data_IF_812729634974
#
_entry.id   IF_812729634974
#
_cell.length_a   1.000
_cell.length_b   1.000
_cell.length_c   1.000
_cell.angle_alpha   90.00
_cell.angle_beta   90.00
_cell.angle_gamma   90.00
#
_symmetry.space_group_name_H-M   'P 1'
#
loop_
_entity.id
_entity.type
_entity.pdbx_description
1 polymer ?
#
# COMPACT_ATOMS: atom_id res chain seq x y z
N UNK A 1 -11.07 55.01 38.56
CA UNK A 1 -12.15 54.25 38.63
C UNK A 1 -12.26 54.10 37.25
N UNK A 2 -12.61 53.21 35.82
CA UNK A 2 -12.42 51.71 36.52
C UNK A 2 -11.71 50.76 35.12
N UNK A 3 -11.39 49.91 35.41
CA UNK A 3 -10.54 49.14 34.06
C UNK A 3 -11.67 48.47 33.27
N UNK A 4 -11.77 48.24 31.91
CA UNK A 4 -11.98 47.10 31.28
C UNK A 4 -11.61 46.95 30.05
N UNK A 5 -11.20 45.43 30.01
CA UNK A 5 -10.53 44.74 28.72
C UNK A 5 -11.79 44.30 28.47
N UNK A 6 -11.37 44.13 26.64
CA UNK A 6 -11.43 43.35 26.18
C UNK A 6 -10.70 42.83 24.84
N UNK A 7 -10.19 41.90 24.56
CA UNK A 7 -9.18 41.24 23.33
C UNK A 7 -9.97 40.45 22.65
N UNK A 8 -9.68 40.73 21.03
CA UNK A 8 -10.38 40.01 20.49
C UNK A 8 -9.38 39.90 19.26
N UNK A 9 -8.71 39.56 18.50
CA UNK A 9 -8.29 38.12 17.76
C UNK A 9 -8.18 38.12 16.48
N UNK A 10 -6.92 38.43 15.99
CA UNK A 10 -6.84 39.23 14.91
C UNK A 10 -6.21 37.63 13.45
N UNK A 11 -7.20 37.25 12.88
CA UNK A 11 -7.44 36.03 11.76
C UNK A 11 -6.68 36.64 10.56
N UNK A 12 -5.53 37.31 10.13
CA UNK A 12 -4.96 36.91 8.76
C UNK A 12 -5.11 35.66 7.65
N UNK A 13 -6.31 35.81 6.97
CA UNK A 13 -6.01 35.34 5.65
C UNK A 13 -4.89 35.67 4.45
N UNK A 14 -3.64 35.05 4.33
CA UNK A 14 -2.86 35.63 3.57
C UNK A 14 -2.23 34.50 2.65
N UNK A 15 -1.93 34.59 1.07
CA UNK A 15 -1.96 33.41 0.14
C UNK A 15 -0.34 33.23 0.06
N UNK A 16 -0.46 32.11 -0.64
CA UNK A 16 0.30 31.37 -1.62
C UNK A 16 0.47 30.07 -1.92
N UNK A 17 -0.12 29.79 -3.02
CA UNK A 17 0.72 29.11 -4.33
C UNK A 17 1.32 29.01 -4.29
N UNK A 18 2.09 27.59 -5.10
CA UNK A 18 3.49 26.99 -5.37
C UNK A 18 3.95 26.17 -4.35
N UNK A 19 3.88 25.36 -4.53
CA UNK A 19 4.95 23.84 -4.39
C UNK A 19 5.36 22.97 -5.49
N UNK A 20 5.72 22.83 -5.82
CA UNK A 20 6.41 22.68 -7.03
C UNK A 20 7.89 21.16 -6.39
N UNK A 21 7.56 20.39 -6.26
CA UNK A 21 8.55 19.36 -5.43
C UNK A 21 7.75 17.80 -5.58
N UNK A 22 8.91 17.07 -6.27
CA UNK A 22 8.20 15.80 -6.38
C UNK A 22 8.23 15.23 -5.24
N UNK A 23 6.82 14.61 -5.15
CA UNK A 23 6.76 13.55 -4.37
C UNK A 23 7.12 12.21 -4.99
N UNK A 24 8.68 11.82 -3.75
CA UNK A 24 9.16 10.44 -3.47
C UNK A 24 8.22 9.55 -2.89
N UNK A 25 7.64 9.21 -3.33
CA UNK A 25 6.66 7.94 -2.93
C UNK A 25 7.37 6.90 -2.13
N UNK A 26 7.46 7.37 -0.73
CA UNK A 26 7.90 6.35 0.35
C UNK A 26 6.99 5.61 0.48
N UNK A 27 7.31 3.87 0.32
CA UNK A 27 7.14 2.87 0.90
C UNK A 27 7.41 2.70 2.52
N UNK A 28 6.35 2.37 3.16
CA UNK A 28 6.51 2.93 4.62
C UNK A 28 7.27 1.94 5.19
N UNK A 29 8.34 2.37 6.31
CA UNK A 29 9.30 1.91 7.11
C UNK A 29 8.82 0.93 7.42
N UNK A 30 9.67 -0.34 8.24
CA UNK A 30 9.63 -1.48 8.96
C UNK A 30 8.59 -1.65 9.25
N UNK A 31 7.61 -2.57 9.27
CA UNK A 31 6.12 -2.52 10.26
C UNK A 31 6.90 -2.82 11.31
N UNK A 32 6.36 -2.31 12.42
CA UNK A 32 5.82 -2.65 13.95
C UNK A 32 5.86 -3.99 13.80
N UNK A 33 6.51 -5.11 14.69
CA UNK A 33 6.00 -6.79 14.36
C UNK A 33 4.03 -6.74 14.63
N UNK A 34 3.79 -6.70 13.57
CA UNK A 34 1.91 -6.70 13.85
C UNK A 34 2.19 -8.52 13.88
N UNK A 35 1.67 -8.83 14.96
CA UNK A 35 1.34 -10.58 14.52
C UNK A 35 0.36 -10.40 13.71
N UNK A 36 0.47 -11.24 12.73
CA UNK A 36 -0.87 -11.22 11.75
C UNK A 36 -1.49 -11.29 12.18
N UNK A 37 -2.60 -9.97 12.12
CA UNK A 37 -3.99 -9.59 12.26
C UNK A 37 -4.84 -10.32 11.32
N UNK A 38 -6.01 -11.11 11.29
CA UNK A 38 -6.90 -11.67 10.77
C UNK A 38 -7.10 -10.76 9.59
N UNK A 39 -7.03 -11.56 8.46
CA UNK A 39 -7.26 -10.95 7.13
C UNK A 39 -8.89 -10.32 7.13
N UNK A 40 -8.83 -9.48 6.43
CA UNK A 40 -10.05 -8.34 6.37
C UNK A 40 -11.30 -9.26 5.65
N UNK A 41 -12.12 -8.90 6.33
CA UNK A 41 -13.82 -9.82 5.86
C UNK A 41 -13.81 -9.74 4.40
N UNK A 42 -13.71 -10.38 3.42
CA UNK A 42 -13.97 -10.24 1.89
C UNK A 42 -15.14 -11.16 1.91
N UNK A 43 -16.23 -9.93 1.25
CA UNK A 43 -17.58 -10.04 0.99
C UNK A 43 -17.55 -9.91 -0.95
N UNK A 44 -18.53 -10.45 -1.71
CA UNK A 44 -18.50 -10.59 -3.24
C UNK A 44 -19.77 -10.54 -3.14
N UNK A 45 -19.80 -9.08 -3.61
CA UNK A 45 -21.32 -8.86 -4.35
C UNK A 45 -21.84 -9.49 -5.41
N UNK A 46 -20.71 -9.36 -6.51
CA UNK A 46 -20.73 -9.75 -7.99
C UNK A 46 -19.15 -10.42 -8.71
N UNK A 47 -19.67 -11.00 -9.60
CA UNK A 47 -18.02 -10.99 -10.20
C UNK A 47 -17.28 -9.64 -10.77
N UNK A 48 -16.01 -9.75 -10.13
CA UNK A 48 -15.05 -8.52 -10.68
C UNK A 48 -15.46 -7.53 -9.27
N UNK A 49 -16.57 -7.49 -8.30
CA UNK A 49 -16.44 -6.56 -7.59
C UNK A 49 -15.98 -7.63 -5.82
N UNK A 50 -15.33 -6.69 -5.06
CA UNK A 50 -14.55 -7.78 -3.50
C UNK A 50 -14.81 -6.18 -2.82
N UNK A 51 -15.46 -6.45 -1.59
CA UNK A 51 -15.87 -5.25 -0.28
C UNK A 51 -14.98 -6.49 0.67
N UNK A 52 -14.10 -5.27 1.02
CA UNK A 52 -13.17 -5.44 2.73
C UNK A 52 -13.60 -5.08 3.62
N UNK A 53 -13.69 -5.67 4.48
CA UNK A 53 -13.78 -4.85 6.07
C UNK A 53 -12.77 -4.32 7.11
N UNK A 54 -12.22 -3.25 7.22
CA UNK A 54 -10.90 -2.74 7.88
C UNK A 54 -11.15 -4.10 9.10
N UNK A 55 -9.64 -3.76 9.24
CA UNK A 55 -8.82 -4.84 10.56
C UNK A 55 -9.25 -3.99 12.08
N UNK A 56 -9.03 -4.09 12.87
CA UNK A 56 -9.03 -3.73 14.49
C UNK A 56 -8.43 -2.53 13.95
N UNK A 57 -7.79 -2.40 13.57
CA UNK A 57 -6.50 -1.78 13.47
C UNK A 57 -6.86 -0.57 12.36
N UNK A 58 -7.79 -0.23 11.87
CA UNK A 58 -8.03 0.39 11.07
C UNK A 58 -7.66 -0.31 9.67
N UNK A 59 -6.70 -1.13 9.08
CA UNK A 59 -5.96 -1.44 7.79
C UNK A 59 -6.78 -2.35 7.35
N UNK A 60 -6.67 -1.88 5.53
CA UNK A 60 -7.41 -3.24 5.23
C UNK A 60 -6.28 -4.40 4.66
N UNK A 61 -6.34 -5.37 4.88
CA UNK A 61 -5.38 -6.86 4.90
C UNK A 61 -6.14 -8.09 4.11
N UNK A 62 -5.90 -8.15 2.75
CA UNK A 62 -6.49 -9.27 2.11
C UNK A 62 -5.23 -10.43 1.69
N UNK A 63 -5.94 -11.14 1.48
CA UNK A 63 -5.00 -12.48 1.28
C UNK A 63 -4.86 -12.64 -0.53
N UNK A 64 -3.95 -11.90 -1.41
CA UNK A 64 -3.88 -12.38 -2.71
C UNK A 64 -3.48 -13.00 -3.39
N UNK A 65 -3.55 -13.58 -4.29
CA UNK A 65 -3.51 -14.61 -5.06
C UNK A 65 -2.65 -14.26 -6.14
N UNK A 66 -1.22 -14.87 -6.04
CA UNK A 66 -0.08 -14.22 -7.07
C UNK A 66 0.68 -15.97 -7.22
N UNK A 67 0.85 -16.18 -8.70
CA UNK A 67 1.05 -17.33 -9.35
C UNK A 67 0.59 -18.46 -8.78
N UNK A 68 -0.68 -18.48 -8.22
CA UNK A 68 -1.40 -19.69 -7.66
C UNK A 68 -1.00 -19.94 -6.09
N UNK A 69 -0.06 -18.96 -5.21
CA UNK A 69 0.26 -18.68 -4.06
C UNK A 69 -0.61 -17.70 -3.19
N UNK A 70 -0.94 -17.60 -1.82
CA UNK A 70 -1.53 -17.25 -1.16
C UNK A 70 -0.78 -16.08 -0.44
N UNK A 71 -0.55 -15.38 -0.51
CA UNK A 71 0.32 -13.88 0.17
C UNK A 71 -0.31 -13.13 0.87
N UNK A 72 -0.57 -12.56 2.23
CA UNK A 72 -1.58 -11.81 2.96
C UNK A 72 -0.17 -10.44 2.82
N UNK A 73 -1.60 -9.27 2.44
CA UNK A 73 -0.71 -8.23 1.78
C UNK A 73 -2.04 -7.03 2.62
N UNK A 74 -1.30 -5.84 2.80
CA UNK A 74 -1.86 -4.38 3.02
C UNK A 74 -2.11 -3.97 1.98
N UNK A 75 -3.56 -3.36 2.03
CA UNK A 75 -3.95 -2.41 1.02
C UNK A 75 -2.70 -1.05 1.20
N UNK A 76 -2.44 -0.39 0.53
CA UNK A 76 -1.52 0.71 0.94
C UNK A 76 -1.91 1.52 -0.45
N UNK A 77 -2.06 2.90 -0.38
CA UNK A 77 -2.51 3.39 -1.65
C UNK A 77 -1.39 4.89 -1.69
N UNK A 78 -0.62 4.39 -0.50
CA UNK A 78 0.47 5.61 -0.53
C UNK A 78 1.68 4.71 -1.52
N UNK A 79 1.40 3.43 -1.57
CA UNK A 79 2.45 2.68 -2.43
C UNK A 79 2.35 2.36 -4.06
N UNK A 80 3.26 3.60 -5.06
CA UNK A 80 3.21 3.53 -6.16
C UNK A 80 2.98 2.37 -7.05
N UNK A 81 3.63 1.35 -6.75
CA UNK A 81 3.88 -0.15 -7.43
C UNK A 81 3.55 -1.44 -5.80
N UNK A 82 3.20 -2.07 -6.81
CA UNK A 82 3.66 -3.77 -5.70
C UNK A 82 4.94 -3.61 -5.13
N UNK A 83 4.96 -4.13 -3.36
CA UNK A 83 6.45 -4.32 -3.10
C UNK A 83 6.09 -5.50 -2.16
N UNK A 84 7.05 -6.66 -2.62
CA UNK A 84 7.01 -7.78 -2.02
C UNK A 84 8.47 -7.94 -1.17
N UNK A 85 8.26 -8.49 -0.04
CA UNK A 85 9.82 -8.65 0.89
C UNK A 85 10.09 -9.45 0.45
N UNK A 86 12.06 -9.48 0.75
CA UNK A 86 12.45 -10.90 0.14
C UNK A 86 12.19 -12.24 0.14
N UNK A 87 11.59 -12.12 1.06
CA UNK A 87 11.48 -13.65 1.54
C UNK A 87 9.74 -14.37 0.79
N UNK A 88 8.79 -13.54 0.39
CA UNK A 88 7.76 -13.47 -0.25
C UNK A 88 8.37 -13.98 -2.09
N UNK A 89 8.88 -12.66 -2.19
CA UNK A 89 10.04 -12.76 -3.56
C UNK A 89 10.26 -13.99 -3.45
N UNK A 90 11.07 -14.60 -2.75
CA UNK A 90 12.26 -15.82 -2.81
C UNK A 90 10.98 -17.20 -3.10
N UNK A 91 9.65 -17.03 -2.21
CA UNK A 91 8.91 -18.12 -2.06
C UNK A 91 8.36 -18.12 -3.34
N UNK A 92 7.92 -16.90 -4.12
CA UNK A 92 7.03 -16.53 -5.62
C UNK A 92 8.27 -17.08 -6.51
N UNK A 93 9.17 -17.46 -6.55
CA UNK A 93 10.38 -17.97 -7.27
C UNK A 93 10.63 -16.24 -7.67
N UNK A 94 10.36 -15.43 -7.60
CA UNK A 94 11.24 -13.93 -8.59
C UNK A 94 12.38 -13.31 -8.00
N UNK A 95 12.75 -14.16 -6.65
CA UNK A 95 14.68 -13.81 -6.51
C UNK A 95 15.29 -15.31 -5.78
N UNK A 96 16.41 -14.99 -5.93
CA UNK A 96 16.67 -15.95 -5.42
C UNK A 96 18.14 -15.29 -4.89
N UNK A 97 19.01 -15.75 -3.75
CA UNK A 97 20.13 -15.45 -2.71
C UNK A 97 21.30 -15.13 -3.75
N UNK A 98 21.62 -14.65 -5.00
CA UNK A 98 23.13 -13.77 -5.37
C UNK A 98 22.21 -12.68 -6.17
N UNK A 99 20.79 -12.81 -6.31
CA UNK A 99 19.74 -11.65 -7.50
C UNK A 99 20.54 -10.27 -6.80
N UNK A 100 20.80 -9.08 -7.38
CA UNK A 100 20.96 -8.10 -7.65
C UNK A 100 20.05 -6.63 -6.75
N UNK A 101 19.88 -6.29 -5.97
CA UNK A 101 19.25 -5.20 -5.66
C UNK A 101 19.23 -3.64 -6.23
N UNK A 102 19.62 -3.31 -7.74
CA UNK A 102 20.03 -2.41 -7.78
C UNK A 102 19.12 -1.35 -8.48
N UNK A 103 17.66 -1.54 -8.40
CA UNK A 103 16.80 -0.30 -8.24
C UNK A 103 16.68 0.28 -6.67
N UNK A 104 16.13 1.48 -6.60
CA UNK A 104 15.96 2.05 -5.38
C UNK A 104 14.38 2.53 -5.05
N UNK A 105 13.91 2.30 -3.96
CA UNK A 105 12.92 1.97 -3.87
C UNK A 105 12.68 3.58 -3.01
N UNK A 106 11.89 4.67 -2.59
CA UNK A 106 11.84 5.45 -1.52
C UNK A 106 11.12 5.13 -0.76
N UNK A 107 11.35 5.03 0.73
CA UNK A 107 10.48 5.00 1.72
C UNK A 107 10.53 5.53 2.89
N UNK A 108 9.57 5.78 3.77
CA UNK A 108 9.59 6.42 5.17
C UNK A 108 10.94 6.43 5.73
N UNK A 109 11.86 5.32 6.06
CA UNK A 109 13.15 5.45 6.36
C UNK A 109 14.23 5.95 5.62
N UNK A 110 14.05 6.51 4.23
CA UNK A 110 14.78 6.28 3.23
C UNK A 110 14.76 5.57 1.79
N UNK A 111 16.08 5.70 1.68
CA UNK A 111 15.76 4.67 0.11
C UNK A 111 15.95 3.35 -0.05
N UNK A 112 15.55 2.14 -0.48
CA UNK A 112 15.73 0.76 0.34
C UNK A 112 16.10 0.14 -1.20
N UNK A 113 17.12 -0.31 -1.52
CA UNK A 113 17.23 -1.57 -2.56
C UNK A 113 16.39 -2.65 -2.98
N UNK A 114 16.16 -2.51 -4.13
CA UNK A 114 14.77 -3.47 -4.75
C UNK A 114 15.39 -3.98 -6.44
N UNK A 115 14.56 -5.19 -6.67
CA UNK A 115 14.50 -5.82 -7.78
C UNK A 115 13.48 -5.42 -8.32
N UNK A 116 13.02 -4.74 -9.50
CA UNK A 116 12.18 -4.83 -10.18
C UNK A 116 11.42 -6.14 -11.09
N UNK A 117 10.60 -6.42 -10.75
CA UNK A 117 9.49 -7.53 -11.44
C UNK A 117 8.07 -7.29 -11.85
N UNK A 118 7.88 -8.38 -12.57
CA UNK A 118 6.21 -8.20 -13.55
C UNK A 118 5.60 -9.04 -12.46
N UNK A 119 4.47 -9.51 -12.07
CA UNK A 119 3.47 -10.14 -11.41
C UNK A 119 2.87 -10.62 -12.85
N UNK A 120 2.55 -11.75 -12.97
CA UNK A 120 1.71 -12.38 -14.31
C UNK A 120 0.30 -11.68 -14.14
N UNK A 121 -0.37 -12.58 -13.38
CA UNK A 121 -1.30 -12.02 -11.82
C UNK A 121 -1.24 -12.08 -10.99
N UNK A 122 -2.42 -10.81 -10.52
CA UNK A 122 -2.60 -10.82 -8.96
C UNK A 122 -4.11 -10.60 -8.66
N UNK A 123 -4.55 -11.43 -7.92
CA UNK A 123 -6.30 -11.86 -7.97
C UNK A 123 -6.32 -11.34 -6.27
N UNK A 124 -7.50 -10.90 -6.16
CA UNK A 124 -8.45 -11.00 -4.66
C UNK A 124 -9.90 -11.24 -5.01
N UNK A 125 -10.34 -12.26 -4.46
CA UNK A 125 -11.54 -13.02 -4.37
C UNK A 125 -11.57 -13.05 -5.96
N UNK A 126 -12.93 -12.69 -6.92
CA UNK A 126 -13.09 -12.78 -8.22
C UNK A 126 -12.16 -11.19 -8.86
N UNK A 127 -11.92 -10.12 -8.32
CA UNK A 127 -11.28 -9.39 -8.74
C UNK A 127 -9.42 -9.95 -9.61
N UNK A 128 -9.45 -9.32 -10.44
CA UNK A 128 -8.15 -10.00 -11.47
C UNK A 128 -7.56 -9.05 -11.93
N UNK A 129 -6.15 -8.94 -11.81
CA UNK A 129 -5.33 -7.76 -12.84
C UNK A 129 -4.20 -8.87 -13.15
N UNK A 130 -4.10 -8.66 -14.56
CA UNK A 130 -2.76 -9.17 -15.16
C UNK A 130 -1.73 -8.28 -15.75
N UNK A 131 -0.12 -8.88 -15.36
CA UNK A 131 0.85 -8.02 -16.16
C UNK A 131 1.25 -6.50 -14.93
N UNK A 132 1.27 -6.80 -13.16
CA UNK A 132 1.03 -5.89 -12.60
C UNK A 132 2.82 -5.67 -11.95
N UNK A 133 3.07 -4.49 -12.52
CA UNK A 133 4.69 -4.10 -12.06
C UNK A 133 4.11 -3.91 -10.53
N UNK A 134 5.82 -4.88 -10.12
CA UNK A 134 6.62 -5.02 -8.46
C UNK A 134 7.78 -4.69 -8.65
N UNK A 135 8.06 -4.83 -7.18
CA UNK A 135 9.70 -4.57 -6.68
C UNK A 135 9.57 -5.44 -5.09
N UNK A 136 10.15 -6.37 -5.25
CA UNK A 136 11.09 -7.41 -4.50
C UNK A 136 12.25 -6.57 -3.70
N UNK A 137 11.90 -6.39 -2.52
CA UNK A 137 12.70 -5.04 -1.90
C UNK A 137 14.19 -6.38 -1.10
N UNK A 138 15.43 -5.46 -0.60
CA UNK A 138 16.52 -6.33 -0.48
C UNK A 138 16.48 -6.94 0.92
N UNK A 139 16.75 -8.17 1.57
CA UNK A 139 16.70 -8.91 2.39
C UNK A 139 16.77 -7.86 3.57
N UNK A 140 15.52 -7.74 4.74
CA UNK A 140 15.47 -6.85 6.20
C UNK A 140 14.90 -5.98 5.74
N UNK A 141 14.95 -5.38 4.44
CA UNK A 141 14.29 -3.61 4.10
C UNK A 141 12.84 -3.94 4.72
N UNK A 142 11.89 -5.23 4.41
CA UNK A 142 10.57 -5.00 4.65
C UNK A 142 9.99 -6.21 5.35
N UNK A 143 9.05 -6.53 6.05
CA UNK A 143 8.30 -7.90 6.23
C UNK A 143 7.02 -7.51 5.29
N UNK A 144 6.29 -8.88 4.85
CA UNK A 144 5.06 -8.98 4.15
C UNK A 144 5.09 -8.36 2.41
N UNK A 145 4.22 -7.66 2.49
CA UNK A 145 3.71 -7.76 1.78
C UNK A 145 2.79 -6.30 1.19
N UNK A 146 2.91 -5.24 0.25
CA UNK A 146 2.26 -4.29 0.46
C UNK A 146 1.22 -4.15 -1.13
N UNK A 147 -0.20 -3.95 -1.31
CA UNK A 147 -0.82 -3.69 -2.29
C UNK A 147 -1.04 -2.66 -2.78
N UNK A 148 -0.73 -1.91 -3.77
CA UNK A 148 -0.19 -0.53 -4.03
C UNK A 148 -1.02 -0.12 -5.38
N UNK A 149 -0.71 1.26 -6.20
CA UNK A 149 -1.47 2.22 -7.15
C UNK A 149 -1.27 0.90 -8.33
N UNK A 150 0.37 0.09 -8.59
CA UNK A 150 0.12 -0.79 -9.62
C UNK A 150 -0.56 -1.48 -9.96
N UNK A 151 -1.62 -1.94 -8.79
CA UNK A 151 -2.38 -2.82 -8.98
C UNK A 151 -3.75 -2.07 -8.54
N UNK A 152 -4.18 -1.06 -8.10
CA UNK A 152 -4.88 -1.09 -7.33
C UNK A 152 -5.33 0.34 -8.27
N UNK A 153 -4.84 1.51 -9.31
CA UNK A 153 -4.89 2.05 -10.03
C UNK A 153 -5.22 1.34 -11.31
N UNK A 154 -5.55 0.46 -11.52
CA UNK A 154 -5.91 -0.37 -12.44
C UNK A 154 -7.31 -0.86 -12.87
N UNK A 155 -8.16 -0.77 -11.34
CA UNK A 155 -9.50 -1.28 -10.72
C UNK A 155 -10.32 -0.43 -11.64
N UNK A 156 -11.53 -0.64 -11.96
CA UNK A 156 -12.50 0.63 -12.65
C UNK A 156 -12.72 1.68 -11.00
N UNK A 157 -12.92 1.36 -9.87
CA UNK A 157 -13.28 1.60 -9.00
C UNK A 157 -12.48 1.46 -7.62
N UNK A 158 -12.12 2.20 -6.94
CA UNK A 158 -11.53 2.09 -5.39
C UNK A 158 -12.49 3.42 -4.42
N UNK A 159 -13.13 2.22 -3.47
CA UNK A 159 -13.71 3.57 -2.53
C UNK A 159 -13.48 2.84 -1.40
N UNK A 160 -12.99 3.96 -0.32
CA UNK A 160 -13.13 3.75 0.89
C UNK A 160 -13.97 4.35 1.83
N UNK A 161 -14.82 4.18 2.35
CA UNK A 161 -15.90 4.71 3.51
C UNK A 161 -15.60 3.99 4.62
N UNK A 162 -15.32 4.68 5.93
CA UNK A 162 -15.36 4.51 7.20
C UNK A 162 -14.47 2.95 7.52
N UNK A 163 -15.00 2.03 7.49
CA UNK A 163 -14.12 0.57 8.00
C UNK A 163 -14.43 -0.15 6.65
N UNK A 164 -14.82 0.54 5.54
CA UNK A 164 -15.27 -0.74 4.39
C UNK A 164 -14.35 0.31 3.36
N UNK A 165 -14.16 -0.76 2.56
CA UNK A 165 -13.31 -0.51 0.73
C UNK A 165 -13.21 -1.53 -0.12
N UNK A 166 -13.76 -0.78 -1.53
CA UNK A 166 -14.52 -1.60 -2.58
C UNK A 166 -13.38 -1.50 -3.36
N UNK A 167 -13.04 -2.66 -4.07
CA UNK A 167 -12.77 -3.01 -5.33
C UNK A 167 -13.68 -3.52 -5.96
N UNK A 168 -13.41 -3.25 -7.18
CA UNK A 168 -14.02 -3.10 -8.64
C UNK A 168 -13.16 -3.50 -10.45
N UNK A 169 -13.13 -4.31 -10.91
CA UNK A 169 -12.89 -4.66 -12.20
C UNK A 169 -13.31 -4.14 -13.19
#
# INVERSE_FOLDING_TARGET
MIKMALAAGLLTVGAAYMATGLIEDALPARPERTAAAPPSRLEEARPGHVSLSAGPDGHFRVDATIGGRRVPMLVDTGATVVALSYENGESLGLVSGGDRFDARVATANGSVGAKRVVLRDVRIGSVKVDDVAAVVLSPGAMDGALLGMSFLGRLRRIESARDRLVLER
#
